data_IF_973663494772
#
_entry.id   IF_973663494772
#
_cell.length_a   1.000
_cell.length_b   1.000
_cell.length_c   1.000
_cell.angle_alpha   90.00
_cell.angle_beta   90.00
_cell.angle_gamma   90.00
#
_symmetry.space_group_name_H-M   'P 1'
#
loop_
_entity.id
_entity.type
_entity.pdbx_description
1 polymer ?
#
# COMPACT_ATOMS: atom_id res chain seq x y z
N UNK A 1 18.95 -7.54 4.00
CA UNK A 1 19.21 -7.39 2.78
C UNK A 1 18.15 -6.20 2.21
N UNK A 2 19.04 -5.08 1.86
CA UNK A 2 18.35 -3.68 1.58
C UNK A 2 17.53 -4.35 -0.10
N UNK A 3 16.39 -4.53 0.11
CA UNK A 3 15.58 -4.82 -1.36
C UNK A 3 16.01 -3.23 -2.33
N UNK A 4 16.84 -3.30 -2.78
CA UNK A 4 17.68 -2.03 -3.52
C UNK A 4 16.61 -1.55 -5.06
N UNK A 5 16.23 -0.57 -4.99
CA UNK A 5 15.74 -0.65 -6.05
C UNK A 5 16.56 0.24 -6.92
N UNK A 6 17.09 -0.76 -7.96
CA UNK A 6 18.27 -0.52 -9.03
C UNK A 6 17.52 0.15 -10.29
N UNK A 7 17.60 1.51 -10.35
CA UNK A 7 17.51 2.04 -11.83
C UNK A 7 17.69 1.46 -12.99
N UNK A 8 17.44 1.44 -14.28
CA UNK A 8 18.02 0.88 -15.11
C UNK A 8 19.23 2.14 -15.64
N UNK A 9 20.22 1.22 -16.11
CA UNK A 9 21.64 2.27 -16.37
C UNK A 9 21.28 3.61 -17.56
N UNK A 10 21.77 4.38 -17.74
CA UNK A 10 21.39 5.35 -18.73
C UNK A 10 21.38 5.31 -19.53
N UNK A 11 22.76 4.03 -20.33
CA UNK A 11 23.00 3.76 -21.51
C UNK A 11 21.93 3.50 -22.29
N UNK A 12 20.74 2.78 -21.22
CA UNK A 12 19.30 1.99 -22.22
C UNK A 12 18.78 3.16 -22.54
N UNK A 13 18.52 4.13 -22.24
CA UNK A 13 17.63 5.33 -22.29
C UNK A 13 17.65 5.63 -23.66
N UNK A 14 16.69 5.68 -24.73
CA UNK A 14 16.23 5.06 -26.10
C UNK A 14 15.97 4.02 -26.46
N UNK A 15 16.56 2.83 -26.26
CA UNK A 15 16.59 1.01 -26.48
C UNK A 15 15.31 0.70 -26.50
N UNK A 16 14.58 -0.16 -27.12
CA UNK A 16 13.29 -0.97 -27.17
C UNK A 16 13.57 -2.07 -26.17
N UNK A 17 13.29 -2.74 -24.90
CA UNK A 17 13.52 -3.56 -24.11
C UNK A 17 12.60 -4.54 -24.03
N UNK A 18 12.50 -5.57 -23.76
CA UNK A 18 11.75 -6.82 -23.54
C UNK A 18 11.82 -7.08 -21.69
N UNK A 19 10.72 -7.19 -20.99
CA UNK A 19 10.78 -7.61 -19.65
C UNK A 19 9.43 -7.88 -19.23
N UNK A 20 9.32 -8.33 -17.57
CA UNK A 20 8.31 -9.01 -17.09
C UNK A 20 7.32 -7.99 -15.98
N UNK A 21 6.57 -7.42 -16.02
CA UNK A 21 5.36 -6.87 -15.25
C UNK A 21 5.30 -7.38 -14.04
N UNK A 22 5.79 -6.87 -13.01
CA UNK A 22 6.19 -7.31 -11.46
C UNK A 22 5.62 -6.95 -10.47
N UNK A 23 4.76 -5.74 -10.76
CA UNK A 23 3.79 -5.30 -10.00
C UNK A 23 3.41 -4.14 -10.97
N UNK A 24 1.85 -4.28 -10.28
CA UNK A 24 0.71 -2.85 -10.63
C UNK A 24 0.21 -2.76 -9.40
N UNK A 25 -0.50 -1.49 -9.75
CA UNK A 25 -1.07 -0.58 -8.74
C UNK A 25 -1.93 -0.04 -8.91
N UNK A 26 -3.01 -0.07 -8.68
CA UNK A 26 -4.48 0.51 -9.66
C UNK A 26 -5.47 1.13 -7.73
N UNK A 27 -4.60 2.03 -6.99
CA UNK A 27 -5.30 2.91 -5.97
C UNK A 27 -6.15 4.40 -6.55
N UNK A 28 -7.28 4.38 -6.03
CA UNK A 28 -7.91 5.31 -6.30
C UNK A 28 -7.67 6.07 -8.11
N UNK A 29 -7.20 7.37 -8.53
CA UNK A 29 -6.77 7.92 -9.18
C UNK A 29 -5.20 7.70 -10.14
N UNK A 30 -4.42 6.67 -9.34
CA UNK A 30 -3.06 6.10 -9.08
C UNK A 30 -3.04 5.18 -9.55
N UNK A 31 -2.63 4.99 -11.13
CA UNK A 31 -2.34 3.62 -11.72
C UNK A 31 -0.89 3.51 -12.63
N UNK A 32 -0.04 2.79 -11.79
CA UNK A 32 1.20 2.78 -12.29
C UNK A 32 1.74 1.44 -12.23
N UNK A 33 3.11 0.79 -12.83
CA UNK A 33 3.62 -0.59 -12.47
C UNK A 33 5.26 -0.15 -12.35
N UNK A 34 5.10 -1.87 -12.39
CA UNK A 34 7.07 -1.96 -12.51
C UNK A 34 7.09 -2.94 -13.36
N UNK A 35 8.23 -3.16 -14.16
CA UNK A 35 8.65 -3.84 -14.89
C UNK A 35 10.02 -4.33 -14.73
N UNK A 36 10.41 -5.80 -14.91
CA UNK A 36 11.72 -5.85 -14.46
C UNK A 36 12.38 -6.43 -16.04
N UNK A 37 13.58 -5.77 -16.03
CA UNK A 37 14.35 -6.33 -17.37
C UNK A 37 14.93 -7.21 -17.70
N UNK A 38 14.38 -8.04 -18.60
CA UNK A 38 14.55 -9.51 -18.81
C UNK A 38 14.06 -10.35 -20.38
N UNK A 39 14.95 -10.97 -20.54
CA UNK A 39 14.63 -11.66 -21.79
C UNK A 39 13.13 -13.26 -21.85
N UNK A 40 13.12 -13.21 -20.21
CA UNK A 40 12.14 -14.46 -20.52
C UNK A 40 10.78 -14.33 -19.04
N UNK A 41 10.38 -15.09 -19.33
CA UNK A 41 9.08 -14.77 -18.23
C UNK A 41 9.05 -15.04 -16.75
N UNK A 42 10.14 -15.05 -16.43
CA UNK A 42 10.49 -15.27 -14.84
C UNK A 42 11.01 -13.79 -14.28
N UNK A 43 10.44 -13.52 -13.34
CA UNK A 43 10.97 -12.13 -12.65
C UNK A 43 12.32 -12.40 -11.47
N UNK A 44 13.09 -12.07 -12.39
CA UNK A 44 14.26 -11.83 -11.73
C UNK A 44 14.58 -10.83 -10.76
N UNK A 45 14.37 -11.19 -9.39
CA UNK A 45 14.08 -9.64 -8.19
C UNK A 45 15.52 -9.44 -8.46
N UNK A 46 17.19 -9.27 -9.03
CA UNK A 46 18.23 -8.86 -8.62
C UNK A 46 18.32 -8.03 -10.50
N UNK A 47 16.88 -8.06 -11.34
CA UNK A 47 17.54 -7.34 -12.25
C UNK A 47 16.66 -5.87 -12.26
N UNK A 48 17.25 -4.81 -12.86
CA UNK A 48 16.77 -3.65 -12.74
C UNK A 48 15.09 -3.21 -12.89
N UNK A 49 14.81 -2.84 -12.17
CA UNK A 49 13.38 -2.10 -12.42
C UNK A 49 13.31 -0.92 -12.77
N UNK A 50 11.99 -0.96 -13.90
CA UNK A 50 11.54 0.49 -14.37
C UNK A 50 9.92 1.00 -14.37
N UNK A 51 9.97 1.72 -14.28
CA UNK A 51 8.71 2.29 -13.68
C UNK A 51 7.91 2.60 -14.98
N UNK A 52 6.40 2.68 -15.20
CA UNK A 52 5.37 3.12 -16.24
C UNK A 52 4.58 2.98 -15.94
N UNK A 53 3.78 4.62 -16.02
CA UNK A 53 2.10 4.75 -16.07
C UNK A 53 1.53 4.04 -17.18
N UNK A 54 0.09 3.51 -16.66
CA UNK A 54 -1.07 3.13 -17.45
C UNK A 54 -1.36 3.93 -18.55
N UNK A 55 -0.84 5.36 -18.65
CA UNK A 55 -1.02 6.23 -20.10
C UNK A 55 -0.05 6.06 -20.83
N UNK A 56 1.40 5.11 -20.48
CA UNK A 56 1.55 4.68 -21.45
C UNK A 56 1.66 3.31 -22.49
N UNK A 57 0.63 3.05 -22.04
CA UNK A 57 -0.19 1.90 -22.60
C UNK A 57 -0.50 2.27 -23.97
N UNK A 58 0.19 1.33 -25.11
CA UNK A 58 -0.45 1.19 -26.45
C UNK A 58 -1.62 0.85 -26.40
N UNK A 59 -2.05 -0.21 -25.85
CA UNK A 59 -3.30 -0.85 -26.00
C UNK A 59 -3.94 -0.76 -24.44
N UNK A 60 -5.29 -0.10 -24.68
CA UNK A 60 -5.87 0.06 -23.55
C UNK A 60 -6.74 -0.94 -23.37
N UNK A 61 -7.05 -1.60 -24.36
CA UNK A 61 -7.92 -3.12 -24.03
C UNK A 61 -7.42 -4.19 -23.37
N UNK A 62 -6.51 -4.60 -23.29
CA UNK A 62 -5.62 -5.37 -22.45
C UNK A 62 -6.03 -4.94 -20.88
N UNK A 63 -5.90 -5.87 -20.11
CA UNK A 63 -5.59 -5.45 -18.67
C UNK A 63 -4.48 -5.98 -18.27
N UNK A 64 -3.36 -5.24 -18.45
CA UNK A 64 -1.70 -5.69 -17.96
C UNK A 64 -2.31 -5.94 -16.52
N UNK A 65 -1.46 -7.31 -16.35
CA UNK A 65 -1.47 -8.01 -14.65
C UNK A 65 -0.01 -8.27 -14.55
N UNK A 66 0.10 -8.65 -12.98
CA UNK A 66 1.93 -9.37 -13.00
C UNK A 66 2.10 -10.47 -13.58
N UNK A 67 3.16 -10.97 -14.07
CA UNK A 67 3.61 -12.11 -15.05
C UNK A 67 3.48 -11.81 -16.47
N UNK A 68 2.93 -10.55 -17.05
CA UNK A 68 3.50 -10.18 -18.42
C UNK A 68 4.43 -9.93 -18.93
N UNK A 69 4.67 -10.24 -20.01
CA UNK A 69 6.05 -9.89 -20.77
C UNK A 69 5.23 -8.88 -21.69
N UNK A 70 6.58 -7.39 -21.75
CA UNK A 70 5.87 -6.55 -22.24
C UNK A 70 7.17 -6.27 -23.34
N UNK A 71 7.05 -5.63 -24.56
CA UNK A 71 7.88 -4.75 -25.50
C UNK A 71 7.47 -3.01 -24.36
N UNK A 72 8.34 -2.23 -24.30
CA UNK A 72 8.42 -0.90 -24.49
C UNK A 72 9.59 -0.20 -24.96
N UNK A 73 9.74 1.06 -25.18
CA UNK A 73 10.99 2.56 -25.25
C UNK A 73 11.66 2.49 -23.69
N UNK A 74 13.01 2.61 -23.31
CA UNK A 74 13.06 3.24 -22.61
C UNK A 74 13.34 4.52 -22.71
N UNK A 75 12.56 5.48 -21.56
CA UNK A 75 12.42 7.15 -22.33
C UNK A 75 12.89 7.47 -20.71
N UNK A 76 13.49 9.04 -20.70
CA UNK A 76 14.05 9.72 -19.50
C UNK A 76 12.73 10.97 -19.45
N UNK A 77 12.36 11.66 -18.05
CA UNK A 77 11.84 12.59 -18.13
C UNK A 77 12.29 13.68 -17.82
N UNK A 78 11.76 14.74 -17.50
CA UNK A 78 12.38 16.39 -17.81
C UNK A 78 13.30 16.32 -16.18
N UNK A 79 13.72 15.21 -15.67
CA UNK A 79 14.65 14.85 -14.67
C UNK A 79 15.24 13.83 -14.51
N UNK A 80 15.33 13.32 -15.87
CA UNK A 80 16.67 12.00 -16.38
C UNK A 80 16.43 10.92 -15.65
N UNK A 81 15.13 10.85 -15.19
CA UNK A 81 14.59 9.44 -14.57
C UNK A 81 13.91 8.71 -15.84
N UNK A 82 14.65 7.23 -16.21
CA UNK A 82 13.72 6.33 -16.87
C UNK A 82 12.86 5.66 -16.64
N UNK A 83 12.08 5.99 -17.10
CA UNK A 83 10.43 5.46 -17.81
C UNK A 83 10.43 4.62 -18.62
N UNK A 84 9.35 3.56 -18.71
CA UNK A 84 8.98 2.91 -20.09
C UNK A 84 7.78 3.72 -20.47
N UNK A 85 8.00 3.50 -21.74
CA UNK A 85 7.25 4.09 -23.17
C UNK A 85 6.62 3.40 -23.49
N UNK A 86 5.32 3.61 -24.53
CA UNK A 86 4.83 3.11 -25.12
C UNK A 86 5.10 1.27 -25.22
N UNK A 87 4.58 0.86 -23.76
CA UNK A 87 4.32 -0.11 -23.29
C UNK A 87 3.42 -0.97 -24.00
N UNK A 88 3.48 -2.12 -24.69
CA UNK A 88 3.03 -2.85 -25.52
C UNK A 88 3.11 -4.59 -24.89
N UNK A 89 2.19 -5.30 -25.09
CA UNK A 89 2.01 -6.88 -24.85
C UNK A 89 3.27 -7.57 -26.42
N UNK A 90 3.80 -8.38 -25.85
CA UNK A 90 4.46 -9.12 -27.09
C UNK A 90 3.99 -10.37 -27.14
N UNK A 91 3.96 -10.67 -28.56
CA UNK A 91 3.69 -12.09 -28.89
C UNK A 91 3.27 -13.34 -27.92
N UNK A 92 4.58 -13.92 -27.18
CA UNK A 92 4.17 -14.32 -25.79
C UNK A 92 3.26 -13.84 -24.83
N UNK A 93 3.44 -12.23 -24.45
CA UNK A 93 2.54 -11.91 -23.71
C UNK A 93 1.13 -11.73 -24.33
N UNK A 94 0.86 -11.69 -25.21
CA UNK A 94 -0.64 -12.08 -25.68
C UNK A 94 -1.15 -13.05 -25.72
N UNK A 95 -0.10 -14.35 -25.71
CA UNK A 95 -1.02 -16.03 -25.30
C UNK A 95 -1.08 -16.13 -23.74
N UNK A 96 -0.23 -15.76 -22.85
CA UNK A 96 0.01 -15.53 -21.75
C UNK A 96 -1.36 -14.73 -21.27
N UNK A 97 -1.76 -13.59 -21.74
CA UNK A 97 -2.39 -12.84 -21.52
C UNK A 97 -4.10 -13.28 -21.75
N UNK A 98 -4.17 -14.13 -23.09
CA UNK A 98 -5.32 -15.10 -23.37
C UNK A 98 -5.65 -16.42 -22.73
N UNK A 99 -4.49 -16.82 -21.92
CA UNK A 99 -4.66 -18.16 -21.85
C UNK A 99 -4.94 -18.22 -20.10
N UNK A 100 -4.65 -16.90 -19.45
CA UNK A 100 -4.86 -16.45 -18.09
C UNK A 100 -6.41 -15.42 -18.08
N UNK A 101 -6.97 -15.08 -18.89
CA UNK A 101 -8.08 -14.46 -19.19
C UNK A 101 -9.01 -15.63 -19.63
N UNK A 102 -8.79 -16.53 -20.12
CA UNK A 102 -9.16 -17.84 -20.59
C UNK A 102 -9.86 -18.45 -18.93
N UNK A 103 -8.81 -18.83 -18.07
CA UNK A 103 -8.99 -19.55 -17.20
C UNK A 103 -9.57 -18.47 -16.11
N UNK A 104 -9.59 -17.09 -16.11
CA UNK A 104 -10.03 -16.12 -15.11
C UNK A 104 -11.64 -16.29 -15.81
N UNK A 105 -11.90 -16.34 -16.80
CA UNK A 105 -13.31 -16.64 -17.42
C UNK A 105 -13.84 -17.96 -17.18
N UNK A 106 -13.34 -19.32 -17.35
CA UNK A 106 -14.10 -20.61 -16.77
C UNK A 106 -13.98 -20.96 -15.50
N UNK A 107 -13.21 -20.14 -14.79
CA UNK A 107 -13.45 -19.96 -13.04
C UNK A 107 -14.54 -19.30 -12.79
N UNK A 108 -14.60 -18.22 -13.42
CA UNK A 108 -15.93 -17.33 -13.14
C UNK A 108 -17.11 -17.83 -13.96
N UNK A 109 -16.93 -19.09 -14.79
CA UNK A 109 -18.68 -19.42 -15.13
C UNK A 109 -18.34 -20.88 -14.44
N UNK A 110 -17.60 -21.71 -13.83
CA UNK A 110 -17.33 -22.96 -13.38
C UNK A 110 -17.67 -22.67 -11.84
N UNK A 111 -17.53 -21.75 -11.31
CA UNK A 111 -18.05 -21.30 -9.97
C UNK A 111 -19.46 -21.29 -10.61
N UNK A 112 -20.47 -22.41 -9.07
CA UNK A 112 -22.04 -22.35 -9.42
C UNK A 112 -21.78 -20.74 -9.04
N UNK A 113 -22.95 -20.76 -8.78
CA UNK A 113 -23.82 -19.37 -8.02
C UNK A 113 -23.29 -20.03 -6.04
N UNK A 114 -22.26 -20.36 -5.82
CA UNK A 114 -21.61 -20.42 -4.58
C UNK A 114 -22.20 -17.95 -4.65
N UNK A 115 -23.32 -17.83 -3.74
CA UNK A 115 -23.07 -17.01 -2.92
C UNK A 115 -21.88 -16.24 -2.96
N UNK A 116 -21.91 -14.87 -3.82
CA UNK A 116 -20.70 -13.61 -2.66
C UNK A 116 -20.40 -14.16 -1.75
N UNK A 117 -19.35 -15.32 -1.10
CA UNK A 117 -18.57 -15.47 -0.31
C UNK A 117 -17.93 -14.21 -0.40
N UNK A 118 -18.18 -13.08 -0.14
CA UNK A 118 -17.22 -11.99 0.55
C UNK A 118 -15.92 -13.18 1.35
N UNK A 119 -14.76 -12.68 0.94
CA UNK A 119 -14.07 -12.24 2.29
C UNK A 119 -14.75 -11.78 2.98
N UNK A 120 -14.95 -12.41 4.66
CA UNK A 120 -16.00 -12.13 5.24
C UNK A 120 -16.11 -10.58 5.28
N UNK A 121 -17.33 -10.11 4.40
CA UNK A 121 -17.25 -8.62 4.73
C UNK A 121 -17.33 -8.65 6.34
N UNK A 122 -16.62 -8.48 7.23
CA UNK A 122 -16.94 -9.11 8.77
C UNK A 122 -17.95 -8.71 9.05
N UNK A 123 -18.94 -9.19 9.31
CA UNK A 123 -20.39 -9.03 9.00
C UNK A 123 -20.95 -7.88 9.73
N UNK A 124 -21.27 -7.02 9.07
CA UNK A 124 -20.54 -5.28 9.61
C UNK A 124 -20.51 -5.29 11.15
N UNK A 125 -19.91 -5.51 11.77
CA UNK A 125 -19.23 -6.09 12.94
C UNK A 125 -20.46 -5.81 13.95
N UNK A 126 -21.17 -6.60 14.33
CA UNK A 126 -22.29 -5.69 15.23
C UNK A 126 -21.89 -5.41 16.25
N UNK A 127 -21.70 -3.75 16.60
CA UNK A 127 -21.13 -3.41 17.28
C UNK A 127 -21.83 -3.50 18.45
N UNK A 128 -21.24 -4.49 19.44
CA UNK A 128 -21.44 -5.00 20.46
C UNK A 128 -21.64 -3.63 21.32
N UNK A 129 -22.58 -3.55 21.66
CA UNK A 129 -22.74 -2.26 22.28
C UNK A 129 -21.73 -2.25 23.77
N UNK A 130 -20.30 -1.84 23.48
CA UNK A 130 -19.45 -1.81 24.62
C UNK A 130 -20.17 -0.60 25.30
N UNK A 131 -20.65 -1.40 26.42
CA UNK A 131 -20.63 -0.67 27.32
C UNK A 131 -19.96 0.60 27.68
N UNK A 132 -19.84 1.69 27.50
CA UNK A 132 -19.31 3.05 27.56
C UNK A 132 -18.56 2.86 29.08
N UNK A 133 -17.76 2.01 29.42
CA UNK A 133 -16.75 2.15 30.83
C UNK A 133 -15.72 3.29 30.21
N UNK A 134 -16.83 4.71 30.86
CA UNK A 134 -15.74 5.97 30.64
C UNK A 134 -15.53 5.36 32.20
N UNK A 135 -13.76 6.16 32.28
CA UNK A 135 -12.77 6.53 33.23
C UNK A 135 -12.49 7.57 33.03
N UNK A 136 -12.21 8.83 34.14
CA UNK A 136 -11.50 10.16 34.21
C UNK A 136 -10.08 9.77 34.26
N UNK A 137 -9.38 10.21 33.51
CA UNK A 137 -7.63 9.85 33.83
C UNK A 137 -6.89 10.95 34.14
N UNK A 138 -6.53 11.33 34.79
CA UNK A 138 -4.78 12.83 34.96
C UNK A 138 -4.45 11.87 34.22
N UNK A 139 -4.28 13.41 32.65
CA UNK A 139 -2.88 12.73 32.54
C UNK A 139 -2.02 14.20 32.02
N UNK A 140 -0.75 13.90 31.56
CA UNK A 140 0.37 15.12 31.56
C UNK A 140 0.75 14.99 30.24
N UNK A 141 1.42 15.55 29.40
CA UNK A 141 2.23 15.67 28.30
C UNK A 141 3.75 15.54 28.15
N UNK A 142 4.85 15.24 27.83
CA UNK A 142 5.93 15.98 27.38
C UNK A 142 6.07 16.99 27.24
N UNK A 143 6.76 18.02 28.02
CA UNK A 143 7.06 19.02 27.67
C UNK A 143 6.16 20.21 28.48
N UNK A 144 5.12 19.80 29.01
CA UNK A 144 3.75 20.19 29.50
C UNK A 144 3.42 19.88 30.68
N UNK A 145 3.57 20.81 32.00
CA UNK A 145 3.88 20.62 33.46
C UNK A 145 2.39 20.84 33.70
N UNK A 146 1.30 20.85 33.58
CA UNK A 146 -0.30 20.75 33.65
C UNK A 146 -0.93 19.53 33.07
N UNK A 147 -1.73 19.12 34.82
CA UNK A 147 -2.41 18.05 34.30
C UNK A 147 -3.70 18.25 33.86
N UNK A 148 -4.47 17.40 32.89
CA UNK A 148 -5.45 17.50 32.18
C UNK A 148 -6.55 16.28 33.35
N UNK A 149 -7.67 16.32 33.01
CA UNK A 149 -8.98 15.37 33.33
C UNK A 149 -9.03 15.20 31.77
N UNK A 150 -8.95 13.81 31.52
CA UNK A 150 -9.60 13.08 29.46
C UNK A 150 -10.86 12.26 30.17
N UNK A 151 -11.41 12.45 29.58
CA UNK A 151 -13.09 11.34 29.60
C UNK A 151 -11.99 10.24 28.55
N UNK A 152 -12.57 9.00 29.01
CA UNK A 152 -11.72 7.95 28.16
C UNK A 152 -12.78 6.71 28.22
N UNK A 153 -13.33 6.31 27.30
CA UNK A 153 -13.79 5.01 27.21
C UNK A 153 -12.48 3.93 26.90
N UNK A 154 -12.62 3.18 28.61
CA UNK A 154 -11.59 2.17 28.49
C UNK A 154 -11.61 1.14 27.31
N UNK A 155 -12.84 0.92 26.69
CA UNK A 155 -13.05 -0.40 25.93
C UNK A 155 -12.51 0.30 24.43
N UNK A 156 -12.02 1.63 23.87
CA UNK A 156 -10.97 1.62 23.06
C UNK A 156 -9.65 1.79 22.88
N UNK A 157 -9.22 1.82 21.78
CA UNK A 157 -7.63 2.04 21.51
C UNK A 157 -6.82 3.12 22.13
N UNK A 158 -5.79 2.21 22.81
CA UNK A 158 -4.37 3.05 23.38
C UNK A 158 -4.09 4.26 22.59
N UNK A 159 -4.15 3.77 20.97
CA UNK A 159 -4.27 5.43 20.06
C UNK A 159 -5.09 5.73 20.06
N UNK A 160 -6.38 6.22 19.83
CA UNK A 160 -7.07 6.78 20.51
C UNK A 160 -6.88 8.29 21.93
N UNK A 161 -6.71 6.72 22.98
CA UNK A 161 -6.51 7.81 24.42
C UNK A 161 -5.38 8.65 24.06
N UNK A 162 -3.86 8.07 23.18
CA UNK A 162 -2.67 8.91 22.98
C UNK A 162 -3.22 10.50 21.38
N UNK A 163 -4.12 10.14 20.73
CA UNK A 163 -4.83 10.80 19.94
C UNK A 163 -5.81 11.79 20.63
N UNK A 164 -6.41 11.85 22.18
CA UNK A 164 -7.48 12.53 22.74
C UNK A 164 -6.37 13.13 23.77
N UNK A 165 -5.37 12.89 24.35
CA UNK A 165 -4.68 12.96 25.00
C UNK A 165 -3.84 14.49 23.98
N UNK A 166 -2.88 13.98 23.37
CA UNK A 166 -2.36 15.21 22.52
C UNK A 166 -3.49 16.78 22.32
N UNK A 167 -4.42 16.15 21.32
CA UNK A 167 -5.17 17.09 21.05
C UNK A 167 -5.85 18.32 22.34
N UNK A 168 -5.76 17.54 23.34
CA UNK A 168 -6.25 18.42 24.63
C UNK A 168 -5.36 18.77 25.08
N UNK A 169 -3.72 18.66 25.06
CA UNK A 169 -2.67 19.64 25.56
C UNK A 169 -2.89 20.35 23.81
N UNK A 170 -2.80 19.66 23.00
CA UNK A 170 -2.77 21.29 21.40
C UNK A 170 -0.90 21.06 21.19
N UNK A 171 -0.52 19.04 21.62
CA UNK A 171 0.80 19.19 21.50
C UNK A 171 0.90 18.01 20.24
N UNK A 172 2.50 18.01 19.79
CA UNK A 172 2.62 17.52 18.74
C UNK A 172 2.49 15.47 18.93
N UNK A 173 2.01 14.84 17.75
CA UNK A 173 1.49 13.29 18.12
C UNK A 173 2.48 12.24 18.65
N UNK A 174 4.12 12.87 18.39
CA UNK A 174 5.64 12.26 18.65
C UNK A 174 5.32 12.68 20.08
N UNK A 175 4.75 13.31 21.32
CA UNK A 175 5.32 13.52 22.49
C UNK A 175 4.62 12.15 22.92
N UNK A 176 5.11 11.98 24.60
CA UNK A 176 4.78 10.67 25.62
C UNK A 176 3.68 11.57 26.34
N UNK A 177 2.55 10.76 26.65
CA UNK A 177 1.60 10.63 27.39
C UNK A 177 1.58 9.99 28.83
N UNK A 178 1.70 10.46 29.77
CA UNK A 178 1.52 9.77 31.26
C UNK A 178 0.33 10.41 31.80
N UNK A 179 0.04 9.22 32.63
CA UNK A 179 -1.03 8.96 34.01
C UNK A 179 -0.50 9.45 34.83
N UNK A 180 -1.35 10.22 35.54
CA UNK A 180 -1.08 10.31 37.05
C UNK A 180 -2.07 9.81 38.03
N UNK A 181 -0.96 8.77 38.28
CA UNK A 181 -2.03 8.06 39.47
C UNK A 181 -1.70 8.47 40.81
N UNK A 182 -2.83 7.89 41.95
CA UNK A 182 -3.33 8.56 42.87
C UNK A 182 -1.99 9.09 43.83
N UNK A 183 -1.09 7.86 43.73
CA UNK A 183 0.28 8.57 44.12
C UNK A 183 1.05 9.55 43.96
N UNK A 184 0.26 9.78 42.48
CA UNK A 184 1.27 11.49 41.68
C UNK A 184 2.63 10.61 41.25
N UNK A 185 2.57 9.45 41.15
CA UNK A 185 3.55 8.79 39.90
C UNK A 185 2.70 9.14 38.38
N UNK A 186 4.21 9.73 37.91
CA UNK A 186 3.78 8.97 36.58
C UNK A 186 3.91 7.90 35.50
N UNK A 187 2.72 7.01 35.35
CA UNK A 187 2.81 5.97 34.53
C UNK A 187 2.87 6.72 32.97
N UNK A 188 3.48 5.78 32.36
CA UNK A 188 3.74 5.38 31.16
C UNK A 188 2.41 5.26 30.53
N UNK A 189 1.71 6.00 29.64
CA UNK A 189 0.49 5.36 28.83
C UNK A 189 0.79 5.33 27.30
N UNK A 190 1.57 6.09 26.80
CA UNK A 190 1.80 5.57 25.03
C UNK A 190 3.04 6.58 24.61
N UNK A 191 3.95 5.52 23.58
CA UNK A 191 5.12 6.05 23.27
C UNK A 191 4.83 6.67 21.90
N UNK A 192 5.75 7.65 21.58
CA UNK A 192 6.05 8.08 20.19
C UNK A 192 6.47 6.80 19.52
N UNK A 193 5.75 7.00 18.23
CA UNK A 193 6.42 6.73 17.02
C UNK A 193 6.72 7.28 16.20
#
# INVERSE_FOLDING_TARGET
>A
PSRGFFPPPATLIGQTKTGVVSAVIKKGRVKFGFIHLGNGPEIDEAAPRIYFSFDQLADSTVPVRRGYIVSFKISADESQRPFADNVALTEEGKAIAAAREADIAQRKSEKPAVEESEKPKRAPRERRVVEDKLVALNVTCEGKGEAKVITFNFAQSVGKLKNIATTTFEAPVEYNVFHIAANGEKVFLTKAI
#
